data_IF_133519289815
#
_entry.id   IF_133519289815
#
_cell.length_a   1.000
_cell.length_b   1.000
_cell.length_c   1.000
_cell.angle_alpha   90.00
_cell.angle_beta   90.00
_cell.angle_gamma   90.00
#
_symmetry.space_group_name_H-M   'P 1'
#
loop_
_entity.id
_entity.type
_entity.pdbx_description
1 polymer ?
#
# COMPACT_ATOMS: atom_id res chain seq x y z
N UNK A 1 -4.05 -4.04 2.78
CA UNK A 1 -3.31 -3.17 3.05
C UNK A 1 -1.85 -3.69 2.22
N UNK A 2 -1.47 -4.94 2.23
CA UNK A 2 0.17 -4.98 1.37
C UNK A 2 0.02 -5.11 0.24
N UNK A 3 -0.53 -4.81 -0.94
CA UNK A 3 -1.17 -4.81 -2.41
C UNK A 3 -0.77 -4.00 -2.96
N UNK A 4 -1.06 -2.91 -2.55
CA UNK A 4 -0.13 -1.46 -3.50
C UNK A 4 0.87 -1.22 -4.28
N UNK A 5 1.62 -1.86 -4.17
CA UNK A 5 3.17 -2.55 -4.74
C UNK A 5 2.83 -3.22 -5.80
N UNK A 6 1.58 -3.90 -5.72
CA UNK A 6 1.40 -5.36 -6.62
C UNK A 6 0.66 -4.60 -8.02
N UNK A 7 0.15 -2.84 -8.42
CA UNK A 7 0.15 -2.18 -9.09
C UNK A 7 1.00 -1.55 -9.78
N UNK A 8 2.84 -2.18 -9.38
CA UNK A 8 3.78 -1.48 -10.01
C UNK A 8 4.52 -2.65 -11.01
N UNK A 9 3.96 -3.83 -10.19
CA UNK A 9 4.44 -4.89 -11.24
C UNK A 9 3.80 -5.34 -12.60
N UNK A 10 4.24 -5.20 -13.56
CA UNK A 10 3.39 -5.41 -14.90
C UNK A 10 1.99 -3.80 -15.09
N UNK A 11 2.23 -3.11 -14.86
CA UNK A 11 1.02 -2.22 -14.82
C UNK A 11 0.74 -1.46 -16.02
N UNK A 12 1.52 -2.01 -17.04
CA UNK A 12 0.98 -1.91 -18.86
C UNK A 12 -0.18 -3.02 -18.76
N UNK A 13 -0.23 -3.86 -18.22
CA UNK A 13 -1.37 -5.05 -18.41
C UNK A 13 -2.28 -5.38 -17.48
N UNK A 14 -3.83 -5.04 -17.24
CA UNK A 14 -4.13 -4.68 -16.39
C UNK A 14 -4.46 -6.02 -15.81
N UNK A 15 -4.46 -7.09 -16.43
CA UNK A 15 -5.31 -8.52 -16.22
C UNK A 15 -3.54 -9.26 -15.82
N UNK A 16 -2.52 -9.03 -16.15
CA UNK A 16 -1.58 -9.55 -15.24
C UNK A 16 -1.62 -9.12 -13.93
N UNK A 17 -2.00 -7.50 -13.37
CA UNK A 17 -1.93 -6.86 -12.44
C UNK A 17 -3.01 -7.44 -11.36
N UNK A 18 -4.19 -7.93 -12.16
CA UNK A 18 -5.43 -8.38 -11.26
C UNK A 18 -4.97 -10.02 -10.78
N UNK A 19 -4.04 -10.61 -12.03
CA UNK A 19 -4.05 -12.00 -11.46
C UNK A 19 -2.65 -12.05 -10.37
N UNK A 20 -1.49 -11.31 -10.39
CA UNK A 20 -0.95 -11.09 -9.57
C UNK A 20 -1.71 -10.55 -7.89
N UNK A 21 -2.48 -9.70 -8.05
CA UNK A 21 -3.08 -9.50 -6.85
C UNK A 21 -3.91 -10.21 -6.10
N UNK A 22 -4.36 -10.83 -7.27
CA UNK A 22 -4.91 -12.56 -6.86
C UNK A 22 -4.98 -13.49 -6.23
N UNK A 23 -3.31 -13.88 -6.98
CA UNK A 23 -2.25 -15.16 -6.72
C UNK A 23 -1.53 -14.82 -4.76
N UNK A 24 -1.17 -13.17 -4.79
CA UNK A 24 -1.12 -13.13 -3.77
C UNK A 24 -1.80 -12.89 -2.46
N UNK A 25 -2.90 -12.28 -2.71
CA UNK A 25 -3.86 -12.11 -1.56
C UNK A 25 -4.62 -13.79 -1.16
N UNK A 26 -4.42 -14.85 -1.83
CA UNK A 26 -5.17 -15.85 -1.72
C UNK A 26 -3.61 -16.84 -0.96
N UNK A 27 -2.89 -16.60 -0.78
CA UNK A 27 -1.90 -16.56 0.13
C UNK A 27 -1.67 -17.18 1.56
N UNK A 28 -2.87 -16.07 1.98
CA UNK A 28 -3.51 -15.41 3.48
C UNK A 28 -4.92 -15.51 3.55
N UNK A 29 -5.67 -14.74 2.87
CA UNK A 29 -7.21 -14.10 2.62
C UNK A 29 -7.54 -14.78 1.43
N UNK A 30 -7.91 -15.79 1.68
CA UNK A 30 -8.78 -16.75 0.36
C UNK A 30 -10.33 -15.81 0.31
N UNK A 31 -10.98 -14.91 1.33
CA UNK A 31 -12.26 -14.48 1.24
C UNK A 31 -12.15 -13.66 -0.03
N UNK A 32 -13.50 -13.84 -1.24
CA UNK A 32 -13.57 -13.27 -2.39
C UNK A 32 -13.51 -11.75 -2.01
N UNK A 33 -14.07 -10.75 -0.75
CA UNK A 33 -14.05 -9.32 -0.94
C UNK A 33 -12.67 -9.29 -0.60
N UNK A 34 -11.84 -9.87 0.57
CA UNK A 34 -10.25 -9.36 0.52
C UNK A 34 -9.29 -9.46 -1.15
N UNK A 35 -10.27 -10.31 -1.91
CA UNK A 35 -8.92 -10.36 -3.17
C UNK A 35 -10.10 -9.36 -4.09
N UNK A 36 -11.21 -8.78 -4.04
CA UNK A 36 -11.60 -7.52 -4.77
C UNK A 36 -11.19 -6.01 -4.36
N UNK A 37 -10.96 -6.69 -2.52
CA UNK A 37 -10.13 -5.17 -2.90
C UNK A 37 -9.13 -5.33 -2.93
N UNK A 38 -8.20 -6.09 -2.56
CA UNK A 38 -6.66 -6.11 -3.16
C UNK A 38 -6.61 -5.74 -4.88
N UNK A 39 -7.72 -6.22 -5.71
CA UNK A 39 -7.52 -6.18 -6.87
C UNK A 39 -7.63 -4.57 -7.50
N UNK A 40 -8.58 -4.26 -6.57
CA UNK A 40 -9.44 -2.64 -6.69
C UNK A 40 -8.23 -1.72 -6.60
N UNK A 41 -7.60 -1.58 -5.07
CA UNK A 41 -6.39 -1.11 -4.76
C UNK A 41 -5.26 -0.90 -6.19
N UNK A 42 -4.96 -2.36 -6.33
CA UNK A 42 -3.59 -2.62 -7.28
C UNK A 42 -4.38 -2.13 -9.12
N UNK A 43 -5.08 -2.09 -9.20
CA UNK A 43 -5.57 -1.85 -10.47
C UNK A 43 -5.41 0.25 -10.48
N UNK A 44 -6.54 -0.23 -9.55
CA UNK A 44 -6.26 1.50 -9.53
C UNK A 44 -4.95 2.32 -9.70
N UNK A 45 -3.67 2.14 -8.89
CA UNK A 45 -1.98 2.17 -9.03
C UNK A 45 -1.72 2.18 -10.42
N UNK A 46 -2.19 0.78 -11.04
CA UNK A 46 -1.25 0.82 -12.56
C UNK A 46 -2.31 1.98 -13.45
N UNK A 47 -3.41 2.08 -13.08
CA UNK A 47 -4.45 3.43 -14.31
C UNK A 47 -3.54 4.45 -14.09
N UNK A 48 -3.48 4.71 -13.12
CA UNK A 48 -2.81 5.87 -12.29
C UNK A 48 -0.95 6.06 -12.95
N UNK A 49 -0.58 5.18 -13.13
CA UNK A 49 1.21 4.69 -13.63
C UNK A 49 0.70 5.11 -15.14
N UNK A 50 -0.21 4.31 -15.87
CA UNK A 50 -1.03 4.37 -17.03
C UNK A 50 -1.53 5.42 -17.69
N UNK A 51 -1.74 6.49 -17.11
CA UNK A 51 -2.23 7.64 -17.57
C UNK A 51 -1.33 8.69 -17.05
N UNK A 52 0.07 8.50 -16.35
CA UNK A 52 0.88 9.18 -15.96
C UNK A 52 2.05 9.01 -17.41
N UNK A 53 2.44 7.87 -17.57
CA UNK A 53 3.13 7.49 -18.76
C UNK A 53 2.69 8.38 -20.59
N UNK A 54 1.15 7.87 -20.50
CA UNK A 54 0.44 8.73 -21.60
C UNK A 54 1.23 9.82 -21.77
N UNK A 55 0.72 10.75 -20.99
CA UNK A 55 0.67 12.06 -20.77
C UNK A 55 2.02 12.65 -20.77
N UNK A 56 3.18 11.81 -20.53
CA UNK A 56 4.38 12.24 -20.62
C UNK A 56 4.70 11.67 -22.18
N UNK A 57 4.00 10.71 -22.85
CA UNK A 57 4.44 10.60 -24.19
C UNK A 57 3.95 11.30 -25.28
N UNK A 58 3.13 12.39 -25.12
CA UNK A 58 2.52 12.91 -25.50
C UNK A 58 3.06 14.38 -26.06
N UNK A 59 4.04 14.36 -25.30
CA UNK A 59 5.03 15.66 -24.92
C UNK A 59 4.01 16.56 -24.58
N UNK A 60 3.60 16.61 -23.46
CA UNK A 60 3.28 17.80 -22.95
C UNK A 60 4.05 18.13 -21.52
N UNK A 61 4.10 19.44 -21.48
CA UNK A 61 5.21 20.06 -20.52
C UNK A 61 4.91 19.86 -18.96
N UNK A 62 3.25 19.23 -19.10
CA UNK A 62 2.58 19.36 -17.54
C UNK A 62 1.79 18.23 -17.86
N UNK A 63 2.27 17.32 -16.80
CA UNK A 63 1.03 15.57 -16.35
C UNK A 63 -0.56 16.66 -15.97
N UNK A 64 -1.61 16.28 -17.11
CA UNK A 64 -2.53 16.53 -16.33
C UNK A 64 -3.42 16.15 -14.96
N UNK A 65 -4.02 16.07 -14.58
CA UNK A 65 -4.29 15.29 -12.88
C UNK A 65 -5.48 14.09 -13.44
N UNK A 66 -4.78 13.23 -13.10
CA UNK A 66 -5.83 11.65 -12.69
C UNK A 66 -7.58 12.25 -12.94
N UNK A 67 -8.37 11.68 -13.85
CA UNK A 67 -9.39 11.90 -13.52
C UNK A 67 -9.77 10.30 -12.29
N UNK A 68 -10.13 10.79 -11.16
CA UNK A 68 -10.26 10.49 -9.93
C UNK A 68 -11.72 8.83 -10.52
N UNK A 69 -12.68 9.74 -11.11
CA UNK A 69 -13.95 8.99 -11.37
C UNK A 69 -13.83 7.95 -12.18
N UNK A 70 -13.10 8.03 -13.04
CA UNK A 70 -12.66 7.41 -13.91
C UNK A 70 -11.90 6.17 -13.77
N UNK A 71 -10.64 6.45 -12.08
CA UNK A 71 -9.79 5.47 -12.13
C UNK A 71 -11.10 4.23 -10.78
N UNK A 72 -11.35 5.09 -10.43
CA UNK A 72 -12.67 4.05 -9.11
C UNK A 72 -13.33 3.32 -10.21
N UNK A 73 -14.11 3.47 -11.42
CA UNK A 73 -14.82 3.44 -12.33
C UNK A 73 -14.42 1.85 -12.65
N UNK A 74 -13.09 2.16 -13.10
CA UNK A 74 -12.42 1.10 -14.08
C UNK A 74 -11.91 -0.14 -12.93
N UNK A 75 -10.99 0.43 -12.00
CA UNK A 75 -10.60 -0.38 -10.80
C UNK A 75 -12.15 -1.34 -9.96
N UNK A 76 -13.33 -0.85 -10.10
CA UNK A 76 -14.31 -1.12 -9.77
C UNK A 76 -14.32 -2.59 -10.35
N UNK A 77 -14.63 -2.36 -12.12
CA UNK A 77 -14.98 -3.18 -13.19
C UNK A 77 -13.99 -4.49 -13.38
N UNK A 78 -13.05 -4.34 -12.84
CA UNK A 78 -11.88 -5.25 -12.22
C UNK A 78 -12.16 -6.23 -11.56
N UNK A 79 -12.30 -5.42 -10.34
CA UNK A 79 -12.83 -6.01 -8.80
C UNK A 79 -13.97 -6.99 -8.60
N UNK A 80 -14.74 -6.05 -9.16
CA UNK A 80 -16.40 -6.73 -9.11
C UNK A 80 -16.15 -8.20 -10.07
N UNK A 81 -15.51 -8.74 -10.95
CA UNK A 81 -15.46 -9.80 -11.93
C UNK A 81 -15.37 -10.84 -10.84
N UNK A 82 -14.24 -10.55 -9.54
CA UNK A 82 -14.14 -11.46 -8.83
C UNK A 82 -15.21 -11.81 -7.51
N UNK A 83 -16.19 -10.86 -7.77
CA UNK A 83 -17.74 -11.44 -6.61
C UNK A 83 -18.58 -11.95 -7.64
N UNK A 84 -19.83 -12.97 -6.99
CA UNK A 84 -20.31 -13.72 -7.37
C UNK A 84 -21.72 -13.36 -7.51
N UNK A 85 -21.82 -12.70 -5.72
CA UNK A 85 -23.52 -12.50 -5.92
C UNK A 85 -23.83 -10.76 -6.47
N UNK A 86 -24.61 -9.80 -6.76
CA UNK A 86 -25.04 -9.22 -6.99
C UNK A 86 -24.85 -7.93 -5.71
N UNK A 87 -24.91 -8.62 -4.59
CA UNK A 87 -25.10 -7.52 -3.30
C UNK A 87 -23.31 -7.47 -2.29
N UNK A 88 -22.55 -8.60 -3.20
CA UNK A 88 -21.17 -8.12 -2.82
C UNK A 88 -20.69 -7.34 -3.54
N UNK A 89 -21.28 -6.66 -5.27
CA UNK A 89 -20.69 -5.95 -5.96
C UNK A 89 -21.29 -4.62 -5.55
N UNK A 90 -22.20 -4.73 -5.42
CA UNK A 90 -23.32 -3.31 -4.15
C UNK A 90 -22.60 -2.83 -3.43
N UNK A 91 -22.12 -3.54 -2.53
CA UNK A 91 -21.19 -3.76 -1.05
C UNK A 91 -19.96 -2.85 -2.14
N UNK A 92 -19.32 -3.31 -2.61
CA UNK A 92 -18.03 -3.01 -3.03
C UNK A 92 -17.74 -1.49 -3.95
N UNK A 93 -18.68 -1.72 -4.60
CA UNK A 93 -18.53 -0.30 -4.94
C UNK A 93 -19.47 1.20 -4.23
N UNK A 94 -20.10 0.57 -3.43
CA UNK A 94 -20.71 1.54 -2.48
C UNK A 94 -19.40 1.97 -1.11
N UNK A 95 -18.34 1.23 -0.90
CA UNK A 95 -17.26 1.54 -0.17
C UNK A 95 -16.53 2.35 -1.26
N UNK A 96 -16.27 1.41 -2.47
CA UNK A 96 -15.00 2.41 -3.63
C UNK A 96 -15.71 4.18 -3.78
N UNK A 97 -17.06 3.94 -3.66
CA UNK A 97 -17.63 5.35 -4.31
C UNK A 97 -18.27 6.49 -3.00
N UNK A 98 -17.88 5.87 -1.65
CA UNK A 98 -18.36 6.66 -0.43
C UNK A 98 -17.79 8.10 -0.01
N UNK A 99 -18.45 9.03 0.13
CA UNK A 99 -18.02 10.52 -0.11
C UNK A 99 -17.65 11.51 1.06
N UNK A 100 -18.26 10.74 2.33
CA UNK A 100 -17.91 10.91 3.34
C UNK A 100 -17.25 9.90 4.70
N UNK A 101 -16.53 10.04 4.83
CA UNK A 101 -15.40 9.66 5.67
C UNK A 101 -16.29 8.53 7.06
N UNK A 102 -17.10 9.42 7.39
CA UNK A 102 -17.58 9.38 8.61
C UNK A 102 -18.57 8.15 8.55
N UNK A 103 -19.28 7.78 7.06
CA UNK A 103 -20.02 6.78 6.39
C UNK A 103 -19.58 5.52 7.15
N UNK A 104 -18.07 5.32 6.59
CA UNK A 104 -17.35 4.29 6.68
C UNK A 104 -17.45 3.61 7.88
N UNK A 105 -17.89 4.26 8.92
CA UNK A 105 -18.01 3.94 10.52
C UNK A 105 -16.70 3.12 10.46
N UNK A 106 -15.25 3.89 10.36
CA UNK A 106 -14.17 2.96 10.75
C UNK A 106 -13.86 2.47 11.84
N UNK A 107 -14.59 2.75 13.27
CA UNK A 107 -14.25 2.28 14.31
C UNK A 107 -15.55 1.63 14.95
N UNK A 108 -16.14 0.82 13.49
CA UNK A 108 -17.41 0.28 14.34
C UNK A 108 -17.66 -1.43 15.39
N UNK A 109 -17.89 -1.15 16.24
CA UNK A 109 -17.38 -2.51 16.91
C UNK A 109 -17.81 -3.84 16.18
N UNK A 110 -16.89 -4.83 16.77
CA UNK A 110 -16.63 -6.46 16.23
C UNK A 110 -16.31 -6.30 14.34
N UNK A 111 -15.90 -5.30 13.94
CA UNK A 111 -15.49 -5.13 12.48
C UNK A 111 -14.42 -4.30 12.01
N UNK A 112 -13.39 -4.62 13.34
CA UNK A 112 -12.11 -4.56 12.78
C UNK A 112 -11.39 -5.39 11.97
N UNK A 113 -10.64 -5.21 10.98
CA UNK A 113 -10.35 -5.80 10.08
C UNK A 113 -11.06 -6.07 8.72
N UNK A 114 -12.35 -5.48 8.71
CA UNK A 114 -13.45 -5.58 7.65
C UNK A 114 -12.91 -5.02 6.03
N UNK A 115 -12.19 -5.36 5.41
CA UNK A 115 -11.74 -5.26 4.09
C UNK A 115 -12.21 -4.31 3.45
N UNK A 116 -13.38 -3.86 3.17
CA UNK A 116 -13.96 -3.10 2.84
C UNK A 116 -14.07 -1.65 3.12
N UNK A 117 -13.80 -1.67 4.96
CA UNK A 117 -13.95 -0.30 5.59
C UNK A 117 -12.31 0.05 4.95
N UNK A 118 -11.14 -1.05 5.10
CA UNK A 118 -10.26 -0.35 4.52
C UNK A 118 -10.20 0.00 3.00
N UNK A 119 -10.96 -0.87 2.48
CA UNK A 119 -10.81 -0.64 0.79
C UNK A 119 -11.09 1.18 0.87
N UNK A 120 -12.61 1.22 1.18
CA UNK A 120 -13.39 2.50 1.66
C UNK A 120 -12.48 3.96 1.98
N UNK A 121 -11.78 3.43 3.06
CA UNK A 121 -10.86 4.62 3.80
C UNK A 121 -10.26 5.45 2.68
N UNK A 122 -9.37 3.84 1.87
CA UNK A 122 -8.68 4.03 0.77
C UNK A 122 -9.05 4.92 -0.34
N UNK A 123 -9.76 4.80 -1.00
CA UNK A 123 -10.50 4.95 -2.34
C UNK A 123 -11.37 7.05 -1.67
N UNK A 124 -11.71 6.45 -0.12
CA UNK A 124 -12.47 8.21 0.03
C UNK A 124 -11.06 8.99 0.03
N UNK A 125 -10.07 8.62 0.84
CA UNK A 125 -8.44 9.52 0.74
C UNK A 125 -8.31 9.87 -0.87
N UNK A 126 -8.28 8.76 -1.91
CA UNK A 126 -7.75 8.93 -3.00
C UNK A 126 -8.48 9.81 -3.55
N UNK A 127 -10.09 10.51 -3.14
CA UNK A 127 -10.56 11.46 -3.53
C UNK A 127 -10.36 13.15 -3.40
N UNK A 128 -9.38 13.04 -2.27
CA UNK A 128 -8.94 13.97 -1.61
C UNK A 128 -7.57 14.95 -1.95
N UNK A 129 -7.93 16.34 -1.98
CA UNK A 129 -6.83 16.81 -2.74
C UNK A 129 -5.12 17.53 -1.75
N UNK A 130 -5.15 17.06 -0.57
CA UNK A 130 -4.50 17.35 0.80
C UNK A 130 -3.73 16.24 1.16
N UNK A 131 -2.61 15.42 1.10
CA UNK A 131 -2.08 13.99 1.58
C UNK A 131 -2.33 14.44 3.08
N UNK A 132 -1.87 15.51 3.26
CA UNK A 132 -1.19 15.65 5.28
C UNK A 132 -2.77 15.53 5.81
N UNK A 133 -3.87 15.93 5.41
CA UNK A 133 -4.98 16.56 6.02
C UNK A 133 -5.77 15.62 6.00
N UNK A 134 -5.44 14.53 4.54
CA UNK A 134 -6.78 12.72 4.25
C UNK A 134 -6.24 12.63 5.07
N UNK A 135 -4.71 12.06 5.85
CA UNK A 135 -4.36 10.88 6.44
C UNK A 135 -4.78 11.26 8.00
N UNK A 136 -4.20 12.54 8.60
CA UNK A 136 -4.55 12.67 9.31
C UNK A 136 -6.37 12.15 10.28
N UNK A 137 -7.06 12.47 9.02
CA UNK A 137 -8.83 12.49 9.39
C UNK A 137 -9.00 11.12 9.16
N UNK A 138 -8.03 9.69 8.29
CA UNK A 138 -7.97 8.65 8.34
C UNK A 138 -7.51 7.95 9.90
N UNK A 139 -6.45 8.51 10.16
CA UNK A 139 -5.73 8.10 11.12
C UNK A 139 -7.03 8.84 12.26
N UNK A 140 -7.69 9.61 12.72
CA UNK A 140 -8.60 10.08 13.76
C UNK A 140 -9.99 9.52 13.67
N UNK A 141 -9.97 8.81 12.73
CA UNK A 141 -11.57 7.84 12.14
C UNK A 141 -11.41 6.57 13.06
N UNK A 142 -10.33 6.14 13.95
CA UNK A 142 -9.69 4.67 14.59
C UNK A 142 -10.09 3.78 13.72
N UNK A 143 -10.88 2.97 14.33
CA UNK A 143 -10.54 1.60 14.34
C UNK A 143 -9.07 0.89 13.84
N UNK A 144 -9.05 0.11 12.83
CA UNK A 144 -7.66 -0.21 12.02
C UNK A 144 -7.02 0.70 11.50
N UNK A 145 -6.49 1.58 12.03
CA UNK A 145 -5.97 3.09 11.77
C UNK A 145 -4.95 3.04 10.92
N UNK A 146 -4.03 1.96 11.64
CA UNK A 146 -2.70 1.59 10.60
C UNK A 146 -2.95 1.43 9.57
N UNK A 147 -3.94 -0.15 9.56
CA UNK A 147 -4.20 -0.57 8.21
C UNK A 147 -4.25 0.18 6.78
N UNK A 148 -6.04 1.18 7.53
CA UNK A 148 -6.51 2.06 6.63
C UNK A 148 -5.97 2.94 6.09
N UNK A 149 -4.90 3.56 6.95
CA UNK A 149 -3.76 4.87 6.74
C UNK A 149 -2.45 4.75 5.46
N UNK A 150 -2.49 2.94 5.78
CA UNK A 150 -1.52 2.28 4.60
C UNK A 150 -2.44 2.37 3.03
N UNK A 151 -3.46 2.22 3.05
CA UNK A 151 -3.76 2.13 1.73
C UNK A 151 -4.19 3.19 1.23
N UNK A 152 -4.91 4.25 2.55
CA UNK A 152 -5.65 5.46 1.89
C UNK A 152 -3.74 6.13 1.70
N UNK A 153 -2.73 6.53 2.30
CA UNK A 153 -2.08 6.90 1.70
C UNK A 153 -1.03 6.81 0.48
N UNK A 154 -0.58 5.27 0.45
CA UNK A 154 -0.28 4.70 -0.98
C UNK A 154 -1.23 4.86 -2.20
N UNK A 155 -3.09 5.10 -2.51
CA UNK A 155 -3.47 5.60 -3.23
C UNK A 155 -3.37 7.28 -3.59
N UNK A 156 -3.48 7.97 -2.40
CA UNK A 156 -3.36 9.12 -2.18
C UNK A 156 -1.91 9.66 -2.52
N UNK A 157 -0.87 9.56 -2.14
CA UNK A 157 0.50 9.51 -2.79
C UNK A 157 0.61 9.41 -3.62
N UNK A 158 0.24 7.92 -4.54
CA UNK A 158 0.09 7.81 -6.19
C UNK A 158 -0.42 8.84 -6.82
N UNK A 159 -1.43 9.36 -6.52
CA UNK A 159 -2.11 10.43 -7.29
C UNK A 159 -1.25 11.98 -7.05
N UNK A 160 -1.02 12.15 -5.82
CA UNK A 160 -0.23 13.70 -6.00
C UNK A 160 1.08 13.64 -5.64
N UNK A 161 1.80 12.63 -5.98
CA UNK A 161 2.88 12.39 -5.99
C UNK A 161 4.05 12.79 -4.61
N UNK A 162 5.10 12.05 -4.52
CA UNK A 162 5.75 12.30 -3.53
C UNK A 162 6.21 13.73 -2.20
N UNK A 163 6.05 14.66 -3.39
CA UNK A 163 6.22 16.25 -3.28
C UNK A 163 4.72 16.27 -2.05
N UNK A 164 3.62 15.82 -2.33
CA UNK A 164 2.92 16.11 -1.55
C UNK A 164 2.60 15.93 0.17
N UNK A 165 3.72 14.85 0.36
CA UNK A 165 3.81 14.23 1.67
C UNK A 165 4.99 15.14 2.69
N UNK A 166 4.02 15.39 3.74
CA UNK A 166 5.04 16.74 4.23
C UNK A 166 6.25 15.81 4.66
N UNK A 167 7.39 16.36 4.40
CA UNK A 167 8.96 16.51 4.70
C UNK A 167 9.13 16.03 6.15
N UNK A 168 8.56 16.48 7.25
CA UNK A 168 9.22 16.02 8.81
C UNK A 168 8.78 14.52 9.08
N UNK A 169 7.42 14.19 8.25
CA UNK A 169 7.07 12.23 8.12
C UNK A 169 7.96 11.63 7.23
N UNK A 170 8.51 11.95 6.28
CA UNK A 170 9.65 11.57 5.35
C UNK A 170 10.91 11.04 6.20
N UNK A 171 11.12 12.35 6.91
CA UNK A 171 12.47 12.39 7.69
C UNK A 171 12.51 11.43 8.67
N UNK A 172 11.37 11.63 9.42
CA UNK A 172 10.92 11.07 10.62
C UNK A 172 10.47 9.06 10.91
N UNK A 173 10.41 8.55 8.79
CA UNK A 173 10.28 7.15 8.46
C UNK A 173 11.14 6.45 8.84
N UNK A 174 11.08 5.47 9.94
CA UNK A 174 11.56 4.51 10.84
C UNK A 174 12.07 3.69 9.05
N UNK A 175 13.44 3.11 9.46
CA UNK A 175 14.07 2.68 8.28
C UNK A 175 13.91 2.74 6.62
N UNK A 176 13.68 4.14 6.68
CA UNK A 176 13.53 5.15 5.07
C UNK A 176 14.86 4.33 3.88
N UNK A 177 15.96 4.61 4.70
CA UNK A 177 16.85 4.02 3.41
C UNK A 177 16.86 2.63 2.88
N UNK A 178 16.67 1.67 4.27
CA UNK A 178 16.78 0.16 3.67
C UNK A 178 15.10 0.18 2.69
N UNK A 179 13.85 0.75 3.19
CA UNK A 179 13.08 0.82 2.57
C UNK A 179 13.34 0.99 1.00
N UNK A 180 14.03 2.31 0.93
CA UNK A 180 14.55 2.86 -0.48
C UNK A 180 15.50 1.87 -1.35
N UNK A 181 16.12 1.17 -0.72
CA UNK A 181 17.00 0.10 -1.01
C UNK A 181 16.00 -0.83 -1.62
N UNK A 182 14.96 -1.58 -1.19
CA UNK A 182 14.10 -2.37 -2.19
C UNK A 182 13.50 -1.83 -3.06
N UNK A 183 13.30 -0.59 -3.27
CA UNK A 183 12.10 0.63 -3.95
C UNK A 183 12.96 0.13 -4.92
N UNK A 184 14.33 0.67 -5.04
CA UNK A 184 15.11 0.87 -6.07
C UNK A 184 15.41 -0.60 -6.57
N UNK A 185 16.20 -1.71 -5.83
CA UNK A 185 16.28 -2.51 -6.27
C UNK A 185 14.66 -3.43 -7.40
N UNK A 186 14.02 -3.00 -6.72
CA UNK A 186 12.48 -3.18 -7.93
C UNK A 186 12.32 -2.49 -8.90
N UNK A 187 12.35 -1.23 -8.59
CA UNK A 187 12.68 -0.58 -10.21
C UNK A 187 13.77 -1.08 -11.31
N UNK A 188 15.23 -1.10 -10.76
CA UNK A 188 16.34 -1.78 -11.71
C UNK A 188 15.05 -3.53 -11.98
N UNK A 189 14.70 -4.32 -11.50
CA UNK A 189 14.37 -5.24 -11.96
C UNK A 189 13.21 -5.06 -12.65
N UNK A 190 11.87 -4.01 -12.77
CA UNK A 190 11.22 -3.83 -14.14
C UNK A 190 12.19 -3.35 -15.01
N UNK A 191 13.19 -2.11 -15.26
CA UNK A 191 13.72 -1.83 -16.62
C UNK A 191 14.29 -3.38 -16.82
N UNK A 192 15.02 -4.35 -16.21
CA UNK A 192 15.69 -5.90 -16.44
C UNK A 192 14.90 -6.18 -17.39
N UNK A 193 13.24 -6.25 -17.00
CA UNK A 193 12.58 -7.23 -17.19
C UNK A 193 11.48 -6.58 -18.72
N UNK A 194 11.94 -5.51 -19.07
CA UNK A 194 11.78 -5.14 -20.30
C UNK A 194 12.97 -5.69 -21.56
N UNK A 195 13.89 -5.72 -21.22
CA UNK A 195 15.09 -6.51 -22.54
C UNK A 195 14.96 -8.11 -22.38
N UNK A 196 15.27 -7.93 -23.75
CA UNK A 196 15.73 -9.26 -24.35
C UNK A 196 16.78 -10.21 -22.92
N UNK A 197 16.42 -11.40 -22.71
CA UNK A 197 17.64 -12.00 -21.77
C UNK A 197 18.83 -12.13 -21.70
N UNK A 198 19.51 -11.80 -23.08
CA UNK A 198 20.70 -12.11 -23.31
C UNK A 198 21.18 -10.38 -23.01
N UNK A 199 20.58 -9.31 -22.46
CA UNK A 199 20.41 -8.13 -22.69
C UNK A 199 20.70 -7.86 -21.21
N UNK A 200 20.20 -8.91 -20.04
CA UNK A 200 19.82 -8.50 -19.06
C UNK A 200 21.13 -8.75 -17.88
N UNK A 201 21.48 -7.55 -17.37
CA UNK A 201 22.55 -7.71 -16.41
C UNK A 201 22.45 -8.78 -15.59
N UNK A 202 23.23 -9.91 -15.06
CA UNK A 202 23.77 -10.47 -14.01
C UNK A 202 23.66 -9.37 -12.57
N UNK A 203 22.95 -9.17 -12.26
CA UNK A 203 22.90 -7.74 -11.03
C UNK A 203 23.49 -8.30 -9.63
N UNK A 204 24.42 -8.10 -9.63
CA UNK A 204 25.12 -8.44 -8.15
C UNK A 204 24.12 -7.68 -6.99
N UNK A 205 23.60 -7.00 -7.13
CA UNK A 205 22.09 -6.08 -6.42
C UNK A 205 21.51 -7.33 -6.06
N UNK A 206 21.30 -8.31 -6.92
CA UNK A 206 20.37 -9.38 -6.44
C UNK A 206 20.33 -10.56 -5.66
N UNK A 207 22.23 -10.62 -5.25
CA UNK A 207 21.89 -11.90 -4.58
C UNK A 207 21.49 -12.01 -3.57
N UNK A 208 20.31 -12.93 -3.91
CA UNK A 208 19.68 -13.48 -2.39
C UNK A 208 20.38 -13.82 -1.65
N UNK A 209 21.58 -14.00 -1.26
CA UNK A 209 22.10 -14.97 -0.16
C UNK A 209 22.30 -13.52 0.60
N UNK A 210 23.06 -12.06 0.15
CA UNK A 210 23.60 -10.98 0.31
C UNK A 210 21.87 -10.60 1.20
N UNK A 211 20.97 -10.38 0.33
CA UNK A 211 19.98 -10.47 0.64
C UNK A 211 19.18 -10.50 2.11
N UNK A 212 19.58 -12.03 2.57
CA UNK A 212 18.70 -13.07 3.49
C UNK A 212 19.67 -12.51 4.59
N UNK A 213 21.29 -12.87 4.08
CA UNK A 213 22.23 -11.91 5.59
C UNK A 213 21.21 -10.54 6.00
N UNK A 214 21.48 -9.82 5.18
CA UNK A 214 21.38 -8.73 6.06
C UNK A 214 19.59 -8.30 6.68
N UNK A 215 18.67 -9.43 5.98
CA UNK A 215 17.70 -9.82 6.59
C UNK A 215 17.58 -10.15 7.85
N UNK A 216 18.43 -11.09 8.28
CA UNK A 216 18.53 -12.04 9.27
C UNK A 216 19.69 -11.30 10.44
N UNK A 217 20.57 -10.49 9.99
CA UNK A 217 21.05 -9.34 10.38
C UNK A 217 20.42 -8.46 11.45
N UNK A 218 19.28 -8.15 10.94
CA UNK A 218 18.27 -6.57 10.99
C UNK A 218 17.38 -7.51 12.48
N UNK A 219 16.97 -8.13 12.00
CA UNK A 219 16.01 -9.46 12.40
C UNK A 219 16.47 -9.45 14.35
N UNK A 220 18.11 -9.85 14.20
CA UNK A 220 19.35 -10.32 15.02
C UNK A 220 19.44 -9.08 16.00
N UNK A 221 19.34 -7.87 15.55
CA UNK A 221 19.27 -6.48 15.92
C UNK A 221 17.91 -6.50 16.98
N UNK A 222 16.85 -6.48 16.29
CA UNK A 222 15.67 -5.70 16.88
C UNK A 222 15.23 -7.11 17.89
N UNK A 223 15.82 -8.11 18.07
CA UNK A 223 15.82 -9.35 18.91
C UNK A 223 16.99 -8.77 19.94
N UNK A 224 17.81 -8.72 19.78
CA UNK A 224 18.69 -7.70 21.11
C UNK A 224 18.54 -6.35 21.82
N UNK A 225 17.74 -5.47 20.73
CA UNK A 225 17.43 -4.29 21.09
C UNK A 225 15.98 -4.71 22.28
N UNK A 226 15.03 -5.76 21.70
CA UNK A 226 13.78 -5.99 22.23
C UNK A 226 14.28 -6.57 23.60
N UNK A 227 15.20 -7.21 23.97
CA UNK A 227 15.73 -8.10 24.96
C UNK A 227 16.40 -6.76 26.38
N UNK A 228 17.30 -5.76 25.44
CA UNK A 228 17.71 -5.04 26.40
C UNK A 228 16.72 -3.91 26.90
N UNK A 229 15.66 -3.42 26.07
CA UNK A 229 14.69 -2.96 26.79
C UNK A 229 13.31 -4.11 28.30
N UNK A 230 13.86 -5.31 27.71
CA UNK A 230 13.13 -5.83 28.65
C UNK A 230 13.55 -6.04 30.18
N UNK A 231 15.05 -6.05 29.79
CA UNK A 231 16.01 -6.07 31.29
C UNK A 231 16.22 -5.04 31.57
N UNK A 232 16.11 -3.15 31.06
CA UNK A 232 16.13 -2.08 31.42
C UNK A 232 14.63 -1.99 32.28
N UNK A 233 13.54 -2.75 31.69
CA UNK A 233 12.21 -2.78 32.65
C UNK A 233 11.98 -3.45 33.92
N UNK A 234 13.44 -4.81 33.54
CA UNK A 234 12.98 -5.74 35.06
C UNK A 234 13.36 -4.69 35.85
N UNK A 235 15.43 -4.18 35.84
CA UNK A 235 15.74 -3.60 36.89
C UNK A 235 14.90 -2.34 37.14
N UNK A 236 13.89 -1.62 36.60
CA UNK A 236 13.54 -0.27 36.98
C UNK A 236 12.37 -1.06 37.69
N UNK A 237 11.77 -1.82 37.56
CA UNK A 237 10.64 -2.68 38.65
C UNK A 237 11.12 -2.89 40.21
N UNK A 238 12.48 -3.25 39.60
CA UNK A 238 12.99 -3.96 41.03
C UNK A 238 13.58 -2.71 41.55
N UNK A 239 14.49 -2.14 41.29
CA UNK A 239 14.59 -1.02 41.70
C UNK A 239 13.56 -0.36 43.06
N UNK A 240 12.14 0.15 42.41
CA UNK A 240 10.96 0.40 42.66
C UNK A 240 10.85 -0.33 44.08
N UNK A 241 10.64 -1.89 43.37
CA UNK A 241 10.35 -2.74 45.04
C UNK A 241 11.25 -2.69 46.38
N UNK A 242 12.53 -2.10 45.88
CA UNK A 242 13.68 -2.27 46.69
C UNK A 242 13.81 -0.67 47.59
N UNK A 243 12.76 0.40 47.44
CA UNK A 243 12.64 1.59 47.91
C UNK A 243 11.22 1.80 48.54
N UNK A 244 9.92 0.96 48.46
CA UNK A 244 9.01 0.64 49.22
C UNK A 244 9.18 -0.89 50.58
#
# INVERSE_FOLDING_TARGET
MRTSILGLHQWQDLEAVKKNALDICKCTHYDPRCQASSVAVSVAVALMLQHTYQEKNRGNKTVRSVDVTAVIKQAYNHACQVLTTKEEKEDLWWYMNCTKLKLLQLDEPDKIGYTYKCLGAGFWAFKQKDFQRALIKVVMAGGDADTNSAVAGALLACKLGSSAIPQPWLDGLVHKDWLMGYVNRFLKLQEEMILPLEQRTASDDLDLTLLLSEDKARHLKKEEERKRQYEEKCKALEAKKAQE
#
